data_IF_207507710049
#
_entry.id   IF_207507710049
#
_cell.length_a   1.000
_cell.length_b   1.000
_cell.length_c   1.000
_cell.angle_alpha   90.00
_cell.angle_beta   90.00
_cell.angle_gamma   90.00
#
_symmetry.space_group_name_H-M   'P 1'
#
loop_
_entity.id
_entity.type
_entity.pdbx_description
1 polymer ?
#
# COMPACT_ATOMS: atom_id res chain seq x y z
N UNK A 1 23.69 6.95 -18.73
CA UNK A 1 22.80 7.98 -18.69
C UNK A 1 21.81 7.71 -20.07
N UNK A 2 20.97 7.27 -20.02
CA UNK A 2 19.74 6.59 -20.92
C UNK A 2 18.24 7.89 -20.70
N UNK A 3 18.83 9.04 -21.01
CA UNK A 3 17.50 10.04 -20.86
C UNK A 3 16.80 9.78 -22.22
N UNK A 4 15.72 9.30 -21.90
CA UNK A 4 14.77 8.74 -23.57
C UNK A 4 14.19 10.30 -23.20
N UNK A 5 14.64 10.99 -24.37
CA UNK A 5 13.94 12.34 -24.98
C UNK A 5 12.70 12.03 -25.61
N UNK A 6 11.82 12.23 -25.41
CA UNK A 6 10.53 12.82 -25.34
C UNK A 6 10.24 12.89 -27.14
N UNK A 7 11.50 13.31 -27.85
CA UNK A 7 11.54 13.56 -29.01
C UNK A 7 12.21 11.99 -29.89
N UNK A 8 12.71 10.92 -29.32
CA UNK A 8 12.45 9.86 -29.89
C UNK A 8 11.75 8.91 -30.23
N UNK A 9 10.56 9.29 -29.42
CA UNK A 9 8.68 8.34 -29.70
C UNK A 9 8.39 8.85 -30.69
N UNK A 10 8.76 10.12 -31.14
CA UNK A 10 7.98 10.43 -32.43
C UNK A 10 8.33 9.88 -33.66
N UNK A 11 9.12 8.90 -33.76
CA UNK A 11 9.95 8.77 -34.93
C UNK A 11 8.62 7.48 -36.06
N UNK A 12 8.06 7.16 -34.92
CA UNK A 12 6.98 5.92 -35.01
C UNK A 12 5.77 6.35 -35.71
N UNK A 13 5.68 6.29 -37.15
CA UNK A 13 4.68 6.94 -38.17
C UNK A 13 3.17 6.99 -37.73
N UNK A 14 2.69 5.97 -37.16
CA UNK A 14 0.97 5.69 -36.39
C UNK A 14 1.19 6.20 -35.07
N UNK A 15 2.00 6.24 -34.48
CA UNK A 15 1.99 6.90 -33.30
C UNK A 15 2.20 8.99 -32.84
N UNK A 16 2.51 9.63 -34.06
CA UNK A 16 2.65 10.88 -34.55
C UNK A 16 1.01 11.39 -34.89
N UNK A 17 0.15 10.81 -34.74
CA UNK A 17 -1.50 11.01 -34.91
C UNK A 17 -2.10 11.05 -33.63
N UNK A 18 -1.70 10.48 -32.83
CA UNK A 18 -2.01 11.03 -31.33
C UNK A 18 -1.36 11.39 -30.07
N UNK A 19 -0.16 11.25 -30.94
CA UNK A 19 0.94 12.69 -30.25
C UNK A 19 0.55 14.42 -30.13
N UNK A 20 -0.16 15.20 -31.12
CA UNK A 20 -0.41 16.78 -31.06
C UNK A 20 -1.49 16.79 -29.91
N UNK A 21 -1.10 17.61 -29.10
CA UNK A 21 -2.16 18.01 -27.43
C UNK A 21 -1.80 17.15 -26.57
N UNK A 22 -0.72 16.41 -25.99
CA UNK A 22 -0.43 16.66 -24.36
C UNK A 22 0.13 17.87 -23.81
N UNK A 23 -0.91 18.43 -23.46
CA UNK A 23 0.04 19.49 -22.50
C UNK A 23 1.06 19.11 -21.65
N UNK A 24 1.89 19.55 -22.06
CA UNK A 24 3.41 19.33 -21.20
C UNK A 24 3.09 19.78 -20.08
N UNK A 25 3.12 18.91 -18.84
CA UNK A 25 2.71 19.54 -17.37
C UNK A 25 3.83 20.47 -17.54
N UNK A 26 3.34 21.63 -16.62
CA UNK A 26 4.08 23.12 -16.57
C UNK A 26 5.24 22.78 -15.71
N UNK A 27 6.26 23.23 -15.47
CA UNK A 27 7.75 23.47 -14.48
C UNK A 27 7.30 23.52 -13.13
N UNK A 28 7.45 22.84 -12.44
CA UNK A 28 7.51 22.61 -10.68
C UNK A 28 7.98 24.22 -10.23
N UNK A 29 7.24 24.55 -8.89
CA UNK A 29 7.10 25.34 -8.56
C UNK A 29 7.57 25.27 -6.64
N UNK A 30 7.81 26.48 -6.23
CA UNK A 30 8.33 26.10 -4.92
C UNK A 30 7.29 26.18 -3.93
N UNK A 31 7.70 26.06 -2.51
CA UNK A 31 6.28 25.37 -1.85
C UNK A 31 5.74 27.04 -0.88
N UNK A 32 6.60 27.98 -1.26
CA UNK A 32 5.86 29.20 -1.22
C UNK A 32 4.57 29.51 -2.46
N UNK A 33 4.70 28.76 -3.62
CA UNK A 33 3.91 29.40 -4.62
C UNK A 33 2.49 28.45 -4.55
N UNK A 34 2.26 27.26 -3.58
CA UNK A 34 1.46 26.17 -3.23
C UNK A 34 0.85 26.50 -2.48
N UNK A 35 -0.69 26.03 -1.81
CA UNK A 35 -1.77 26.07 -0.44
C UNK A 35 -0.36 25.65 0.32
N UNK A 36 -0.64 26.12 1.38
CA UNK A 36 -0.14 25.12 2.62
C UNK A 36 -0.54 24.06 3.12
N UNK A 37 -1.91 23.32 2.82
CA UNK A 37 -2.25 22.09 2.46
C UNK A 37 -1.41 21.11 1.89
N UNK A 38 -0.43 21.83 0.86
CA UNK A 38 0.23 20.81 0.00
C UNK A 38 1.81 20.79 0.01
N UNK A 39 2.04 21.50 0.92
CA UNK A 39 3.05 21.48 1.52
C UNK A 39 3.60 20.53 2.70
N UNK A 40 4.86 19.93 2.18
CA UNK A 40 5.52 18.96 2.99
C UNK A 40 6.56 19.80 3.90
N UNK A 41 7.02 19.43 5.07
CA UNK A 41 7.86 19.81 6.25
C UNK A 41 9.52 19.53 5.68
N UNK A 42 9.74 20.37 5.24
CA UNK A 42 11.56 20.21 4.57
C UNK A 42 11.28 20.13 3.27
N UNK A 43 9.98 19.79 2.48
CA UNK A 43 10.11 19.84 1.04
C UNK A 43 9.79 21.52 0.58
N UNK A 44 11.12 22.10 0.06
CA UNK A 44 10.78 23.32 -0.65
C UNK A 44 10.63 23.68 -1.67
N UNK A 45 10.91 22.84 -2.64
CA UNK A 45 10.34 22.98 -4.39
C UNK A 45 10.21 21.38 -4.88
N UNK A 46 10.15 21.56 -6.11
CA UNK A 46 9.12 20.24 -6.95
C UNK A 46 8.31 20.32 -7.05
N UNK A 47 7.05 20.52 -6.42
CA UNK A 47 5.66 21.54 -6.21
C UNK A 47 5.10 21.14 -7.97
N UNK A 48 4.22 20.56 -7.97
CA UNK A 48 3.07 20.79 -9.12
C UNK A 48 2.30 21.85 -8.88
N UNK A 49 2.27 22.53 -10.11
CA UNK A 49 1.09 23.88 -9.86
C UNK A 49 -0.10 23.29 -10.02
N UNK A 50 -0.84 23.93 -9.35
CA UNK A 50 -2.86 23.66 -8.70
C UNK A 50 -3.38 24.03 -9.64
N UNK A 51 -4.73 23.68 -10.34
CA UNK A 51 -5.97 24.07 -10.94
C UNK A 51 -5.62 23.97 -12.56
N UNK A 52 -4.53 23.15 -12.71
CA UNK A 52 -4.10 22.34 -14.19
C UNK A 52 -5.28 21.29 -14.73
N UNK A 53 -5.53 21.27 -15.61
CA UNK A 53 -5.97 19.98 -16.37
C UNK A 53 -5.55 18.70 -16.28
N UNK A 54 -6.13 17.67 -15.81
CA UNK A 54 -6.52 16.46 -15.45
C UNK A 54 -4.90 15.87 -16.43
N UNK A 55 -5.20 16.36 -17.48
CA UNK A 55 -3.97 15.14 -18.29
C UNK A 55 -2.76 15.72 -18.24
N UNK A 56 -2.29 17.79 -17.54
CA UNK A 56 -1.07 17.20 -17.09
C UNK A 56 -0.60 17.03 -15.77
N UNK A 57 -1.60 16.50 -14.92
CA UNK A 57 -1.29 15.63 -13.97
C UNK A 57 -0.83 14.43 -14.26
N UNK A 58 -1.70 13.58 -15.11
CA UNK A 58 -1.54 12.28 -15.71
C UNK A 58 -0.21 12.28 -16.78
N UNK A 59 0.35 13.55 -17.59
CA UNK A 59 1.80 13.43 -18.11
C UNK A 59 2.63 13.54 -17.05
N UNK A 60 2.45 14.13 -15.81
CA UNK A 60 3.48 14.70 -15.18
C UNK A 60 4.02 13.10 -14.31
N UNK A 61 3.51 12.18 -14.09
CA UNK A 61 4.08 10.66 -14.23
C UNK A 61 5.45 10.42 -14.86
N UNK A 62 5.91 11.30 -15.60
CA UNK A 62 7.27 11.00 -16.44
C UNK A 62 8.01 12.36 -16.15
N UNK A 63 7.41 13.23 -15.37
CA UNK A 63 8.16 14.73 -14.99
C UNK A 63 8.90 14.23 -13.87
N UNK A 64 9.80 15.13 -13.46
CA UNK A 64 10.47 14.69 -12.08
C UNK A 64 9.75 16.27 -11.04
N UNK A 65 9.22 15.61 -10.10
CA UNK A 65 8.38 16.57 -9.28
C UNK A 65 8.70 15.61 -7.60
N UNK A 66 8.01 16.23 -6.89
CA UNK A 66 8.54 16.07 -5.31
C UNK A 66 7.86 14.12 -5.08
N UNK A 67 6.23 14.48 -5.92
CA UNK A 67 5.51 13.35 -5.34
C UNK A 67 5.91 11.77 -6.46
N UNK A 68 6.87 12.47 -7.47
CA UNK A 68 7.09 11.40 -8.18
C UNK A 68 7.42 9.91 -7.89
N UNK A 69 8.69 9.86 -7.34
CA UNK A 69 8.77 8.73 -6.68
C UNK A 69 7.60 8.10 -5.63
N UNK A 70 7.03 8.43 -4.99
CA UNK A 70 5.87 8.07 -4.34
C UNK A 70 4.65 7.76 -5.07
N UNK A 71 4.69 7.93 -6.47
CA UNK A 71 4.28 6.93 -7.75
C UNK A 71 5.03 6.04 -8.34
N UNK A 72 6.20 6.04 -8.61
CA UNK A 72 6.45 4.96 -9.50
C UNK A 72 7.15 3.96 -8.12
N UNK A 73 7.16 4.00 -7.12
CA UNK A 73 7.10 3.08 -6.23
C UNK A 73 6.13 2.29 -6.65
N UNK A 74 4.92 2.42 -6.03
CA UNK A 74 3.59 1.58 -6.38
C UNK A 74 3.38 1.39 -7.51
N UNK A 75 3.63 2.25 -8.24
CA UNK A 75 3.42 1.71 -9.73
C UNK A 75 3.88 0.47 -10.30
N UNK A 76 5.30 0.41 -9.97
CA UNK A 76 6.49 -0.54 -9.91
C UNK A 76 6.05 -1.84 -9.32
N UNK A 77 5.29 -1.47 -8.25
CA UNK A 77 5.19 -2.94 -7.69
C UNK A 77 3.76 -3.80 -8.02
N UNK A 78 2.81 -2.83 -8.50
CA UNK A 78 1.90 -3.44 -9.17
C UNK A 78 2.33 -5.10 -10.31
N UNK A 79 2.77 -4.39 -11.52
CA UNK A 79 3.52 -5.64 -12.74
C UNK A 79 4.25 -6.37 -11.57
N UNK A 80 4.83 -6.24 -10.77
CA UNK A 80 5.62 -6.88 -9.85
C UNK A 80 4.74 -8.28 -9.15
N UNK A 81 4.01 -7.65 -8.48
CA UNK A 81 3.07 -8.95 -7.75
C UNK A 81 1.88 -9.56 -8.96
N UNK A 82 1.67 -8.88 -9.93
CA UNK A 82 0.97 -9.27 -10.90
C UNK A 82 1.64 -10.49 -11.40
N UNK A 83 3.00 -10.23 -11.92
CA UNK A 83 4.04 -11.22 -12.43
C UNK A 83 4.07 -12.58 -11.68
N UNK A 84 4.54 -12.14 -10.29
CA UNK A 84 4.72 -13.13 -9.20
C UNK A 84 3.58 -13.89 -9.24
N UNK A 85 2.63 -13.33 -8.96
CA UNK A 85 0.93 -14.18 -8.94
C UNK A 85 0.88 -14.95 -9.99
N UNK A 86 1.09 -14.95 -11.63
CA UNK A 86 0.88 -15.46 -12.93
C UNK A 86 1.55 -16.49 -12.90
N UNK A 87 3.43 -16.38 -12.24
CA UNK A 87 4.34 -17.21 -12.45
C UNK A 87 3.44 -18.42 -11.52
N UNK A 88 3.55 -17.70 -10.28
CA UNK A 88 2.65 -18.57 -9.24
C UNK A 88 1.75 -20.02 -9.87
N UNK A 89 0.54 -19.08 -10.23
CA UNK A 89 -0.62 -19.47 -10.75
C UNK A 89 -0.74 -20.55 -12.12
N UNK A 90 0.38 -19.95 -12.72
CA UNK A 90 0.45 -21.13 -13.86
C UNK A 90 1.31 -22.46 -13.56
N UNK A 91 2.53 -22.07 -12.80
CA UNK A 91 3.58 -23.58 -12.18
C UNK A 91 2.52 -23.90 -11.30
N UNK A 92 1.88 -23.50 -10.41
CA UNK A 92 0.81 -24.19 -9.75
C UNK A 92 -0.67 -25.15 -9.81
N UNK A 93 -1.02 -24.72 -11.43
CA UNK A 93 -2.15 -24.66 -11.73
C UNK A 93 -3.13 -24.39 -10.61
N UNK A 94 -3.29 -23.07 -10.06
CA UNK A 94 -3.90 -22.19 -8.80
C UNK A 94 -5.69 -21.70 -9.92
N UNK A 95 -6.36 -22.15 -9.19
CA UNK A 95 -8.05 -22.01 -9.86
C UNK A 95 -8.39 -21.54 -8.72
N UNK A 96 -9.04 -20.56 -8.66
CA UNK A 96 -10.45 -19.98 -8.40
C UNK A 96 -11.03 -20.90 -7.53
N UNK A 97 -10.97 -21.36 -6.37
CA UNK A 97 -12.04 -22.48 -5.43
C UNK A 97 -12.01 -21.92 -4.04
N UNK A 98 -12.52 -21.95 -2.89
CA UNK A 98 -13.35 -21.89 -1.94
C UNK A 98 -11.66 -22.14 -0.74
N UNK A 99 -10.56 -22.89 -1.62
CA UNK A 99 -9.89 -23.41 -0.40
C UNK A 99 -8.80 -21.66 -0.88
N UNK A 100 -8.89 -21.32 -2.37
CA UNK A 100 -7.84 -20.21 -3.08
C UNK A 100 -8.20 -19.04 -2.70
N UNK A 101 -9.64 -18.74 -2.49
CA UNK A 101 -10.34 -17.58 -2.15
C UNK A 101 -9.78 -16.63 -1.26
N UNK A 102 -9.19 -16.97 0.05
CA UNK A 102 -8.31 -15.50 0.38
C UNK A 102 -7.48 -15.16 -0.03
N UNK A 103 -6.39 -16.11 -0.79
CA UNK A 103 -5.44 -15.84 -1.82
C UNK A 103 -5.74 -14.90 -2.72
N UNK A 104 -6.59 -15.00 -3.52
CA UNK A 104 -7.41 -14.06 -4.61
C UNK A 104 -7.87 -12.21 -3.63
N UNK A 105 -8.39 -12.76 -2.72
CA UNK A 105 -8.85 -11.49 -2.26
C UNK A 105 -7.64 -11.05 -1.52
N UNK A 106 -6.51 -11.17 -1.08
CA UNK A 106 -5.01 -10.47 -0.30
C UNK A 106 -4.42 -10.22 -2.03
N UNK A 107 -4.43 -10.52 -3.07
CA UNK A 107 -4.21 -10.17 -3.95
C UNK A 107 -4.84 -9.20 -4.29
N UNK A 108 -6.12 -8.78 -5.05
CA UNK A 108 -6.97 -8.12 -5.09
C UNK A 108 -7.05 -6.56 -4.58
N UNK A 109 -6.70 -6.84 -3.07
CA UNK A 109 -6.58 -6.23 -1.81
C UNK A 109 -5.06 -5.38 -2.19
N UNK A 110 -4.37 -6.35 -2.51
CA UNK A 110 -2.82 -5.50 -2.77
C UNK A 110 -2.54 -4.92 -4.12
N UNK A 111 -3.15 -5.18 -5.06
CA UNK A 111 -3.67 -4.47 -6.57
C UNK A 111 -4.17 -3.15 -5.94
N UNK A 112 -5.40 -2.77 -5.05
CA UNK A 112 -6.30 -1.57 -4.59
C UNK A 112 -5.61 -0.92 -3.96
N UNK A 113 -4.12 -1.27 -3.06
CA UNK A 113 -3.83 -0.17 -2.04
C UNK A 113 -3.16 0.64 -3.20
N UNK A 114 -2.21 -0.32 -4.10
CA UNK A 114 -1.01 0.34 -4.99
C UNK A 114 -1.83 1.04 -6.22
N UNK A 115 -3.09 0.59 -6.49
CA UNK A 115 -3.60 1.39 -7.58
C UNK A 115 -3.92 2.61 -7.03
N UNK A 116 -4.94 2.89 -5.36
CA UNK A 116 -5.20 3.93 -4.87
C UNK A 116 -4.26 5.31 -4.41
N UNK A 117 -3.11 4.44 -3.82
CA UNK A 117 -2.07 5.44 -3.74
C UNK A 117 -0.93 5.81 -4.69
N UNK A 118 -0.97 4.88 -5.92
CA UNK A 118 -0.84 5.90 -7.04
C UNK A 118 -1.53 6.97 -7.93
N UNK A 119 -2.85 6.75 -7.69
CA UNK A 119 -3.73 7.91 -7.91
C UNK A 119 -3.88 9.21 -6.91
N UNK A 120 -3.67 8.40 -5.94
CA UNK A 120 -3.74 10.28 -4.91
C UNK A 120 -2.41 10.72 -5.03
N UNK A 121 -1.14 10.02 -5.19
CA UNK A 121 0.28 10.71 -5.30
C UNK A 121 0.30 11.31 -6.32
N UNK A 122 -0.47 10.76 -7.60
CA UNK A 122 -0.36 11.12 -8.96
C UNK A 122 -1.46 12.69 -8.82
N UNK A 123 -2.76 12.69 -8.74
CA UNK A 123 -3.48 13.44 -8.51
C UNK A 123 -4.04 14.47 -8.00
N UNK A 124 -3.42 14.35 -6.36
CA UNK A 124 -3.99 14.98 -5.21
C UNK A 124 -3.46 16.53 -5.46
N UNK A 125 -2.28 17.38 -6.69
CA UNK A 125 -2.22 18.39 -6.46
C UNK A 125 -2.92 19.16 -7.57
N UNK A 126 -4.32 18.67 -8.29
CA UNK A 126 -5.31 19.24 -8.67
C UNK A 126 -6.28 20.42 -7.87
N UNK A 127 -6.67 20.12 -6.82
CA UNK A 127 -7.11 20.96 -5.59
C UNK A 127 -7.60 20.70 -4.81
N UNK A 128 -7.95 21.52 -3.75
CA UNK A 128 -7.71 20.44 -2.55
C UNK A 128 -9.05 19.42 -1.94
N UNK A 129 -10.20 19.75 -2.78
CA UNK A 129 -11.07 18.63 -2.91
C UNK A 129 -10.18 17.61 -3.49
N UNK A 130 -9.67 17.31 -4.88
CA UNK A 130 -9.63 16.25 -5.22
C UNK A 130 -8.18 16.08 -3.50
N UNK A 131 -7.40 16.64 -3.39
CA UNK A 131 -6.36 16.05 -2.24
C UNK A 131 -7.12 15.59 -1.18
N UNK A 132 -8.43 15.98 -0.55
CA UNK A 132 -8.74 15.00 0.38
C UNK A 132 -9.19 13.86 0.03
N UNK A 133 -10.35 13.88 -1.49
CA UNK A 133 -11.35 12.63 -1.80
C UNK A 133 -9.91 12.01 -2.06
N UNK A 134 -8.89 12.03 -2.68
CA UNK A 134 -8.06 11.43 -3.09
C UNK A 134 -7.00 10.75 -2.25
N UNK A 135 -6.99 11.30 -1.14
CA UNK A 135 -6.34 10.27 0.04
C UNK A 135 -7.07 9.59 1.23
N UNK A 136 -8.20 10.21 0.98
CA UNK A 136 -9.30 9.05 1.14
C UNK A 136 -9.47 7.59 1.00
N UNK A 137 -9.40 7.82 -0.43
CA UNK A 137 -9.35 6.71 -1.41
C UNK A 137 -8.02 5.63 -0.94
N UNK A 138 -7.07 6.95 -0.71
CA UNK A 138 -5.68 5.74 -0.56
C UNK A 138 -5.65 5.59 0.88
N UNK A 139 -6.66 5.91 1.68
CA UNK A 139 -6.71 4.58 3.94
C UNK A 139 -7.29 3.97 2.97
N UNK A 140 -8.31 3.74 2.24
CA UNK A 140 -9.49 2.93 2.40
C UNK A 140 -8.53 1.48 1.59
N UNK A 141 -7.64 2.11 0.42
CA UNK A 141 -6.96 1.06 0.44
C UNK A 141 -5.80 0.15 1.05
N UNK A 142 -5.21 1.11 2.19
CA UNK A 142 -4.51 0.65 3.05
C UNK A 142 -6.06 -0.44 3.73
N UNK A 143 -7.09 0.27 3.93
CA UNK A 143 -7.71 -0.55 5.09
C UNK A 143 -8.08 -2.14 4.30
N UNK A 144 -8.60 -1.80 3.52
CA UNK A 144 -8.48 -3.02 2.38
C UNK A 144 -7.82 -4.01 2.29
N UNK A 145 -5.83 -3.70 1.97
CA UNK A 145 -5.45 -4.51 2.12
C UNK A 145 -5.07 -5.14 3.47
N UNK A 146 -4.85 -4.01 4.48
CA UNK A 146 -4.70 -4.83 5.86
C UNK A 146 -6.06 -5.85 6.03
N UNK A 147 -7.37 -5.92 5.65
CA UNK A 147 -8.12 -6.89 5.54
C UNK A 147 -7.77 -8.10 5.34
N UNK A 148 -7.40 -7.79 3.81
CA UNK A 148 -6.74 -9.09 2.80
C UNK A 148 -5.22 -10.02 3.14
N UNK A 149 -4.85 -9.52 4.40
CA UNK A 149 -3.31 -9.91 4.83
C UNK A 149 -3.89 -10.38 6.01
N UNK A 150 -5.33 -9.74 6.92
CA UNK A 150 -5.68 -11.01 7.85
C UNK A 150 -6.43 -12.18 7.77
N UNK A 151 -6.81 -12.02 6.23
CA UNK A 151 -7.88 -13.46 5.68
C UNK A 151 -6.57 -14.14 5.19
N UNK A 152 -5.40 -13.93 4.67
CA UNK A 152 -3.98 -14.64 4.42
C UNK A 152 -3.48 -15.46 5.67
N UNK A 153 -3.47 -14.28 6.53
CA UNK A 153 -2.60 -15.13 7.94
C UNK A 153 -3.30 -15.69 8.29
N UNK A 154 -4.69 -15.44 8.68
CA UNK A 154 -5.91 -16.29 9.30
C UNK A 154 -5.82 -17.61 8.96
N UNK A 155 -5.95 -17.79 7.47
CA UNK A 155 -6.76 -19.10 6.58
C UNK A 155 -5.19 -19.98 6.51
N UNK A 156 -3.73 -19.67 6.02
CA UNK A 156 -2.76 -20.25 5.76
C UNK A 156 -1.74 -20.05 6.54
N UNK A 157 -1.69 -18.86 7.46
CA UNK A 157 0.11 -18.88 8.73
C UNK A 157 -0.44 -19.52 10.16
N UNK A 158 -1.80 -19.58 10.14
CA UNK A 158 -2.71 -20.01 12.34
C UNK A 158 -2.30 -21.13 12.24
N UNK A 159 -1.68 -21.54 13.17
CA UNK A 159 -1.70 -22.59 14.12
C UNK A 159 -2.73 -22.66 15.07
N UNK A 160 -2.94 -23.87 15.08
CA UNK A 160 -4.26 -24.46 15.92
C UNK A 160 -4.35 -23.67 17.47
N UNK A 161 -2.82 -23.98 17.96
CA UNK A 161 -2.95 -23.50 19.46
C UNK A 161 -3.47 -21.68 19.25
N UNK A 162 -2.76 -21.06 18.27
CA UNK A 162 -3.07 -19.59 18.64
C UNK A 162 -4.56 -19.22 18.00
N UNK A 163 -4.87 -20.23 16.74
CA UNK A 163 -6.40 -20.36 16.45
C UNK A 163 -7.54 -20.51 17.58
N UNK A 164 -7.32 -21.01 18.37
CA UNK A 164 -8.43 -21.68 19.88
C UNK A 164 -8.09 -20.86 20.74
N UNK A 165 -7.33 -19.92 20.40
CA UNK A 165 -7.37 -18.95 21.80
C UNK A 165 -8.04 -17.98 21.69
N UNK A 166 -8.38 -17.09 22.69
CA UNK A 166 -9.51 -16.07 23.06
C UNK A 166 -9.20 -14.61 21.62
N UNK A 167 -8.00 -14.95 20.98
CA UNK A 167 -7.40 -13.68 20.25
C UNK A 167 -8.17 -14.79 18.85
N UNK A 168 -7.68 -15.42 18.28
CA UNK A 168 -8.04 -16.33 17.36
C UNK A 168 -9.41 -16.76 17.06
N UNK A 169 -9.86 -16.57 18.08
CA UNK A 169 -11.75 -16.73 17.89
C UNK A 169 -12.19 -15.06 17.31
N UNK A 170 -11.95 -14.32 17.85
CA UNK A 170 -12.33 -12.96 17.63
C UNK A 170 -11.20 -12.29 16.48
N UNK A 171 -10.08 -12.58 15.45
CA UNK A 171 -9.25 -12.46 15.06
C UNK A 171 -10.04 -11.90 13.66
N UNK A 172 -10.69 -12.17 13.05
CA UNK A 172 -11.58 -11.52 11.59
C UNK A 172 -12.29 -10.66 11.75
N UNK A 173 -13.19 -10.91 12.82
CA UNK A 173 -14.10 -9.40 13.09
C UNK A 173 -13.26 -8.32 13.79
N UNK A 174 -12.20 -8.78 14.95
CA UNK A 174 -11.89 -7.66 15.45
C UNK A 174 -10.76 -7.10 13.82
N UNK A 175 -10.24 -7.72 13.36
CA UNK A 175 -9.25 -6.75 12.42
C UNK A 175 -10.29 -6.01 11.35
N UNK A 176 -11.45 -6.54 10.90
CA UNK A 176 -12.12 -5.86 9.96
C UNK A 176 -12.50 -4.53 10.58
N UNK A 177 -13.06 -4.39 11.88
CA UNK A 177 -13.32 -3.26 13.10
C UNK A 177 -12.28 -2.31 13.27
N UNK A 178 -10.88 -2.55 13.11
CA UNK A 178 -9.46 -2.10 13.13
C UNK A 178 -9.37 -1.78 11.79
N UNK A 179 -9.57 -2.14 11.07
CA UNK A 179 -9.50 -1.74 9.79
C UNK A 179 -10.29 -0.41 9.04
N UNK A 180 -11.94 -0.59 9.93
CA UNK A 180 -12.41 0.38 9.44
C UNK A 180 -12.13 1.87 10.66
N UNK A 181 -11.80 1.38 11.60
CA UNK A 181 -11.34 2.40 12.73
C UNK A 181 -9.79 2.89 12.18
N UNK A 182 -9.24 2.35 11.33
CA UNK A 182 -7.78 3.08 11.40
C UNK A 182 -7.76 3.95 9.95
N UNK A 183 -9.29 3.16 9.10
CA UNK A 183 -9.23 4.28 7.73
C UNK A 183 -10.03 5.65 8.56
N UNK A 184 -10.97 5.51 9.06
CA UNK A 184 -11.89 6.40 9.52
C UNK A 184 -11.24 7.42 10.60
N UNK A 185 -10.33 6.78 11.24
CA UNK A 185 -9.33 7.72 12.17
C UNK A 185 -8.68 8.42 10.90
N UNK A 186 -7.81 7.95 9.82
CA UNK A 186 -6.83 9.27 8.69
C UNK A 186 -7.71 9.77 8.24
N UNK A 187 -8.48 9.17 7.95
CA UNK A 187 -9.86 10.05 6.91
C UNK A 187 -10.37 11.40 8.22
N UNK A 188 -10.61 10.68 9.26
CA UNK A 188 -11.12 12.04 10.75
C UNK A 188 -9.38 13.26 11.02
N UNK A 189 -8.66 12.58 11.12
CA UNK A 189 -7.05 13.33 11.26
C UNK A 189 -6.61 14.57 9.75
N UNK A 190 -7.24 13.98 8.67
CA UNK A 190 -6.78 14.91 7.25
C UNK A 190 -7.92 15.95 7.36
N UNK A 191 -9.03 15.31 7.83
CA UNK A 191 -9.71 16.49 7.51
C UNK A 191 -9.96 17.54 8.75
N UNK A 192 -9.57 16.86 10.33
CA UNK A 192 -10.10 17.83 11.07
C UNK A 192 -8.84 18.81 11.79
N UNK A 193 -7.29 18.09 11.16
CA UNK A 193 -6.15 19.14 11.88
C UNK A 193 -5.89 19.46 10.07
N UNK A 194 -5.50 21.00 10.46
CA UNK A 194 -4.83 21.74 9.62
C UNK A 194 -3.09 22.25 10.13
N UNK A 195 -2.38 22.61 8.82
CA UNK A 195 -0.98 22.95 9.41
C UNK A 195 -0.45 24.28 10.22
N UNK A 196 0.48 24.48 10.92
CA UNK A 196 1.00 23.18 11.45
C UNK A 196 0.47 22.19 12.11
N UNK A 197 0.72 21.01 12.09
CA UNK A 197 -0.02 19.72 12.42
C UNK A 197 0.07 19.26 13.62
N UNK A 198 -0.89 19.51 15.06
CA UNK A 198 -0.42 19.06 16.52
C UNK A 198 -0.24 17.56 16.29
N UNK A 199 0.49 17.16 17.63
CA UNK A 199 0.66 15.71 17.59
C UNK A 199 -0.61 15.30 17.91
N UNK A 200 -1.91 15.30 18.23
CA UNK A 200 -3.00 15.02 18.36
C UNK A 200 -3.54 14.29 16.97
N UNK A 201 -3.11 14.68 15.50
CA UNK A 201 -3.05 14.50 14.45
C UNK A 201 -2.23 13.04 14.29
N UNK A 202 -0.95 13.11 14.72
CA UNK A 202 -0.05 11.67 14.43
C UNK A 202 -0.69 10.18 15.27
N UNK A 203 -1.19 10.74 16.91
CA UNK A 203 -1.79 9.67 17.71
C UNK A 203 -2.80 9.11 17.35
N UNK A 204 -3.66 10.07 16.26
CA UNK A 204 -5.23 9.60 15.60
C UNK A 204 -4.50 8.42 14.79
N UNK A 205 -3.84 8.87 13.87
CA UNK A 205 -3.68 7.98 12.95
C UNK A 205 -3.12 6.69 13.78
N UNK A 206 -1.88 6.71 14.12
CA UNK A 206 -0.38 5.42 14.45
C UNK A 206 -1.43 4.71 16.10
N UNK A 207 -2.23 4.82 16.41
CA UNK A 207 -2.98 4.82 17.55
C UNK A 207 -3.47 3.47 16.62
N UNK A 208 -4.58 3.66 16.25
CA UNK A 208 -5.47 2.95 15.38
C UNK A 208 -4.63 2.11 14.19
N UNK A 209 -3.84 2.17 13.50
CA UNK A 209 -2.99 1.30 12.53
C UNK A 209 -2.16 0.92 13.29
N UNK A 210 -1.31 0.94 14.36
CA UNK A 210 -0.56 0.06 15.34
C UNK A 210 -1.40 -1.24 15.83
N UNK A 211 -2.87 -0.80 16.21
CA UNK A 211 -3.67 -1.73 17.25
C UNK A 211 -3.95 -2.86 16.18
N UNK A 212 -3.70 -2.06 14.65
CA UNK A 212 -4.74 -3.13 13.65
C UNK A 212 -3.58 -4.18 13.00
N UNK A 213 -1.89 -3.54 12.91
CA UNK A 213 -1.12 -3.78 12.74
C UNK A 213 -0.62 -5.17 13.76
N UNK A 214 -0.81 -5.02 15.12
CA UNK A 214 -0.78 -5.95 16.12
C UNK A 214 -1.52 -7.20 15.97
N UNK A 215 -3.22 -6.79 15.41
CA UNK A 215 -3.64 -8.25 15.68
C UNK A 215 -3.21 -8.83 14.36
N UNK A 216 -3.46 -7.80 13.37
CA UNK A 216 -2.93 -8.80 12.01
C UNK A 216 -1.93 -9.56 11.75
N UNK A 217 -0.82 -9.12 12.74
CA UNK A 217 0.53 -10.07 12.52
C UNK A 217 1.01 -11.00 13.46
N UNK A 218 -0.22 -11.07 14.63
CA UNK A 218 -0.41 -11.96 15.76
C UNK A 218 -0.26 -13.49 15.07
N UNK A 219 -1.04 -14.29 14.25
CA UNK A 219 -0.82 -15.19 14.07
C UNK A 219 0.41 -15.45 13.50
N UNK A 220 1.17 -14.80 12.35
CA UNK A 220 2.76 -14.76 12.24
C UNK A 220 3.52 -14.48 13.40
N UNK A 221 3.44 -13.80 14.09
CA UNK A 221 3.87 -13.43 15.22
C UNK A 221 4.02 -14.63 16.41
N UNK A 222 2.90 -15.43 16.41
CA UNK A 222 3.06 -16.75 17.23
C UNK A 222 3.78 -17.82 16.20
N UNK A 223 3.58 -17.94 15.16
CA UNK A 223 4.26 -18.68 14.36
C UNK A 223 6.27 -18.46 14.52
N UNK A 224 6.55 -17.29 14.27
CA UNK A 224 7.66 -16.97 14.40
C UNK A 224 8.40 -17.43 16.25
N UNK A 225 7.76 -17.35 16.96
CA UNK A 225 8.33 -17.79 18.21
C UNK A 225 7.86 -18.91 18.58
N UNK A 226 7.29 -19.69 17.92
CA UNK A 226 7.14 -20.86 18.45
C UNK A 226 7.48 -22.09 17.31
N UNK A 227 7.93 -21.67 16.11
CA UNK A 227 8.57 -22.81 15.28
C UNK A 227 10.21 -22.82 14.92
N UNK A 228 10.88 -24.12 14.50
CA UNK A 228 12.39 -24.09 14.51
C UNK A 228 12.26 -23.16 12.65
N UNK A 229 13.38 -22.22 13.06
CA UNK A 229 13.78 -21.50 11.74
C UNK A 229 14.38 -22.36 10.90
N UNK A 230 14.12 -23.41 10.66
CA UNK A 230 14.52 -24.44 9.61
C UNK A 230 13.65 -24.36 8.04
N UNK A 231 12.37 -23.91 8.46
CA UNK A 231 11.35 -23.28 7.53
C UNK A 231 11.98 -22.36 7.00
N UNK A 232 12.19 -22.07 5.32
CA UNK A 232 12.40 -21.17 5.30
C UNK A 232 11.51 -20.04 4.97
N UNK A 233 10.25 -20.47 5.04
CA UNK A 233 9.00 -19.31 4.95
C UNK A 233 8.95 -18.54 6.24
N UNK A 234 9.50 -18.74 7.44
CA UNK A 234 10.05 -17.79 8.58
C UNK A 234 10.54 -16.93 8.60
N UNK A 235 11.69 -17.02 7.44
CA UNK A 235 12.21 -15.77 6.76
C UNK A 235 11.69 -14.87 6.41
N UNK A 236 10.96 -15.38 5.17
CA UNK A 236 10.71 -14.20 4.73
C UNK A 236 9.37 -13.91 5.47
N UNK A 237 8.40 -14.29 6.07
CA UNK A 237 8.02 -14.04 7.59
C UNK A 237 8.36 -12.58 8.54
N UNK A 238 9.47 -13.03 8.64
CA UNK A 238 10.27 -12.21 9.60
C UNK A 238 11.14 -11.04 8.83
N UNK A 239 11.20 -10.96 7.71
CA UNK A 239 11.75 -10.14 6.51
C UNK A 239 10.49 -9.01 6.83
N UNK A 240 9.08 -9.74 6.17
CA UNK A 240 7.64 -8.93 6.00
C UNK A 240 7.63 -7.72 7.33
N UNK A 241 8.03 -8.43 8.57
CA UNK A 241 7.85 -7.88 9.79
C UNK A 241 9.05 -6.51 9.77
N UNK A 242 9.94 -6.91 9.50
CA UNK A 242 11.76 -6.11 9.36
C UNK A 242 10.75 -4.89 8.34
N UNK A 243 10.85 -4.59 7.51
CA UNK A 243 10.35 -4.02 6.81
C UNK A 243 9.54 -3.14 6.70
N UNK A 244 7.82 -3.78 7.30
CA UNK A 244 6.45 -2.95 7.87
C UNK A 244 7.21 -2.25 8.98
N UNK A 245 8.26 -2.47 9.68
CA UNK A 245 8.68 -1.80 10.88
C UNK A 245 9.70 -0.65 10.61
N UNK A 246 10.13 -1.16 9.28
CA UNK A 246 11.16 0.33 8.91
C UNK A 246 9.97 1.58 7.71
N UNK A 247 8.78 0.69 7.39
CA UNK A 247 8.07 1.59 6.68
C UNK A 247 7.63 2.62 8.16
N UNK A 248 6.79 1.74 8.81
CA UNK A 248 6.31 2.35 10.05
C UNK A 248 7.09 3.64 10.60
N UNK A 249 9.00 3.54 10.59
CA UNK A 249 9.46 4.73 11.20
C UNK A 249 9.55 5.13 10.03
N UNK A 250 9.62 5.23 8.97
CA UNK A 250 10.17 6.59 7.82
C UNK A 250 8.57 7.21 7.53
N UNK A 251 7.37 6.62 7.83
CA UNK A 251 6.30 7.19 7.79
C UNK A 251 6.02 7.94 9.25
N UNK A 252 6.43 7.39 10.49
CA UNK A 252 6.10 8.45 11.16
C UNK A 252 7.09 9.13 11.39
N UNK A 253 8.52 9.89 10.86
CA UNK A 253 9.74 10.76 11.28
C UNK A 253 9.71 10.87 9.72
N UNK A 254 10.03 12.26 9.31
CA UNK A 254 9.82 13.34 8.41
C UNK A 254 12.00 13.24 8.24
N UNK A 255 12.02 11.84 7.85
CA UNK A 255 13.75 12.00 7.99
C UNK A 255 14.23 11.03 6.64
N UNK A 256 15.07 11.24 5.65
CA UNK A 256 16.34 12.48 6.29
C UNK A 256 15.93 13.73 5.69
N UNK A 257 14.94 14.33 5.40
CA UNK A 257 14.57 15.52 4.75
C UNK A 257 14.51 16.27 5.79
N UNK A 258 14.14 16.32 7.27
CA UNK A 258 14.81 16.65 8.38
C UNK A 258 15.72 17.41 8.28
N UNK A 259 16.64 16.89 8.53
CA UNK A 259 18.34 16.93 8.78
C UNK A 259 19.20 17.50 7.36
N UNK A 260 17.94 17.66 6.30
CA UNK A 260 19.03 18.12 5.04
C UNK A 260 17.69 18.81 4.09
N UNK A 261 16.63 19.73 4.45
CA UNK A 261 16.13 20.48 3.85
C UNK A 261 16.49 21.14 2.88
N UNK A 262 14.90 20.93 1.98
CA UNK A 262 15.60 21.52 0.28
C UNK A 262 16.51 20.13 -0.77
N UNK A 263 17.40 19.03 -0.07
CA UNK A 263 18.49 18.57 -0.87
C UNK A 263 17.28 17.06 -1.29
N UNK A 264 16.20 16.69 -0.69
CA UNK A 264 15.30 15.30 -0.78
C UNK A 264 14.27 15.98 -1.11
N UNK A 265 13.96 16.84 -1.76
CA UNK A 265 12.79 17.47 -2.29
C UNK A 265 12.42 16.77 -3.37
N UNK A 266 13.27 15.80 -4.24
CA UNK A 266 12.40 15.31 -5.21
C UNK A 266 12.68 13.75 -5.24
N UNK A 267 13.78 14.00 -4.56
CA UNK A 267 14.80 12.01 -3.91
C UNK A 267 14.87 11.65 -2.56
N UNK A 268 14.15 11.07 -1.81
CA UNK A 268 14.95 10.29 -0.59
C UNK A 268 14.53 10.85 0.29
N UNK A 269 12.80 11.70 -0.02
CA UNK A 269 12.62 11.80 1.33
C UNK A 269 11.64 10.58 2.18
N UNK A 270 11.63 10.91 3.37
CA UNK A 270 11.08 9.70 4.17
C UNK A 270 9.61 9.22 3.74
N UNK A 271 9.14 9.84 3.17
CA UNK A 271 7.63 9.26 2.80
C UNK A 271 8.01 8.30 1.20
N UNK A 272 9.00 8.57 0.51
CA UNK A 272 9.35 8.16 -0.95
C UNK A 272 10.08 6.36 0.03
N UNK A 273 10.73 6.90 0.84
CA UNK A 273 11.48 5.40 1.61
C UNK A 273 10.44 4.77 2.44
N UNK A 274 9.06 5.29 2.76
CA UNK A 274 8.38 4.20 3.67
C UNK A 274 7.47 3.69 2.45
N UNK A 275 7.34 4.38 1.41
CA UNK A 275 6.75 3.67 0.01
C UNK A 275 7.71 1.93 -0.21
N UNK A 276 9.23 2.16 -0.68
CA UNK A 276 9.81 1.60 -0.80
C UNK A 276 9.61 0.34 0.03
N UNK A 277 9.86 0.41 1.47
CA UNK A 277 9.55 -0.66 2.29
C UNK A 277 8.71 -1.30 2.64
N UNK A 278 7.05 -0.81 2.21
CA UNK A 278 6.05 -1.21 2.17
C UNK A 278 6.31 -1.99 1.09
N UNK A 279 6.61 -1.71 0.13
CA UNK A 279 6.53 -2.61 -1.54
C UNK A 279 7.13 -3.85 -0.95
N UNK A 280 8.55 -3.64 -0.46
CA UNK A 280 9.25 -5.00 -0.18
C UNK A 280 8.98 -5.19 1.05
N UNK A 281 7.63 -5.34 1.46
CA UNK A 281 7.00 -5.80 2.87
C UNK A 281 5.66 -6.98 2.22
N UNK A 282 5.35 -5.95 1.36
CA UNK A 282 4.03 -6.69 0.08
C UNK A 282 4.81 -7.80 -0.61
N UNK A 283 6.11 -7.67 -1.35
CA UNK A 283 6.68 -8.56 -1.64
C UNK A 283 7.03 -9.59 -1.23
N UNK A 284 7.59 -9.45 0.22
CA UNK A 284 8.19 -10.76 1.15
C UNK A 284 6.71 -11.55 1.61
N UNK A 285 5.42 -10.80 1.75
CA UNK A 285 4.48 -11.35 2.30
C UNK A 285 3.91 -11.81 1.16
N UNK A 286 3.93 -11.57 -0.02
CA UNK A 286 3.47 -12.48 -1.15
C UNK A 286 3.98 -14.01 -0.97
N UNK A 287 5.30 -13.69 -1.27
CA UNK A 287 6.13 -15.19 -1.39
C UNK A 287 5.81 -16.30 -0.07
N UNK A 288 5.60 -15.67 1.00
CA UNK A 288 5.63 -16.33 2.42
C UNK A 288 3.91 -16.73 2.09
N UNK A 289 3.05 -16.08 1.65
CA UNK A 289 1.59 -16.81 1.63
C UNK A 289 1.55 -17.77 0.21
N UNK A 290 2.23 -17.45 -0.50
CA UNK A 290 2.04 -18.30 -1.88
C UNK A 290 3.11 -19.98 -1.09
N UNK A 291 3.76 -19.57 -0.20
CA UNK A 291 4.22 -20.83 0.57
C UNK A 291 3.30 -21.74 1.09
N UNK A 292 3.21 -21.25 2.24
CA UNK A 292 1.66 -21.54 3.23
C UNK A 292 0.59 -21.95 2.57
N UNK A 293 0.33 -21.54 1.73
CA UNK A 293 -1.18 -21.73 0.63
C UNK A 293 -0.70 -23.36 -0.27
N UNK A 294 0.69 -23.62 -0.55
CA UNK A 294 1.00 -24.97 -0.78
C UNK A 294 0.96 -25.67 0.08
N UNK A 295 1.51 -25.24 1.09
CA UNK A 295 1.54 -26.13 2.16
C UNK A 295 -0.18 -26.95 2.83
N UNK A 296 -0.82 -25.60 3.26
CA UNK A 296 -2.19 -26.08 4.00
C UNK A 296 -3.45 -25.41 3.22
N UNK A 297 -2.95 -25.33 1.85
CA UNK A 297 -4.30 -24.63 0.65
C UNK A 297 -4.79 -26.20 0.69
N UNK A 298 -4.56 -27.40 0.80
CA UNK A 298 -5.63 -28.35 0.39
C UNK A 298 -6.20 -28.78 1.92
N UNK A 299 -5.79 -28.68 3.02
CA UNK A 299 -6.18 -28.78 4.58
C UNK A 299 -7.49 -27.42 4.71
N UNK A 300 -7.33 -26.73 4.36
CA UNK A 300 -7.96 -25.05 4.94
C UNK A 300 -9.40 -25.35 4.97
N UNK A 301 -9.75 -25.64 3.61
CA UNK A 301 -11.56 -26.18 3.94
C UNK A 301 -11.79 -27.21 5.08
N UNK A 302 -11.15 -28.25 5.11
CA UNK A 302 -11.23 -29.20 6.35
C UNK A 302 -10.94 -28.74 7.56
N UNK A 303 -10.75 -27.70 7.69
CA UNK A 303 -10.16 -27.08 8.89
C UNK A 303 -10.95 -26.11 9.12
N UNK A 304 -11.47 -24.74 8.59
CA UNK A 304 -11.84 -24.29 8.66
C UNK A 304 -13.81 -24.16 8.27
N UNK A 305 -14.03 -25.46 7.66
CA UNK A 305 -15.23 -25.31 6.75
C UNK A 305 -15.74 -23.96 5.74
N UNK A 306 -16.01 -24.87 4.80
CA UNK A 306 -16.45 -24.39 3.21
C UNK A 306 -17.21 -22.85 3.75
N UNK A 307 -18.64 -22.85 4.34
CA UNK A 307 -18.99 -21.85 4.54
C UNK A 307 -18.23 -20.72 5.56
N UNK A 308 -17.43 -21.37 6.51
CA UNK A 308 -17.32 -19.93 7.21
C UNK A 308 -15.81 -18.97 6.38
N UNK A 309 -15.29 -19.64 5.47
CA UNK A 309 -14.35 -19.27 4.38
C UNK A 309 -14.97 -18.07 3.20
N UNK A 310 -16.28 -19.00 2.98
CA UNK A 310 -16.95 -17.56 2.21
C UNK A 310 -17.93 -16.83 2.80
N UNK A 311 -17.93 -17.08 4.12
CA UNK A 311 -18.76 -15.94 4.98
C UNK A 311 -17.46 -14.95 5.16
N UNK A 312 -16.44 -15.47 5.62
CA UNK A 312 -15.30 -14.72 5.68
C UNK A 312 -14.74 -13.38 4.40
N UNK A 313 -14.56 -14.03 3.43
CA UNK A 313 -14.82 -13.67 1.76
C UNK A 313 -15.66 -12.90 1.45
N UNK A 314 -16.92 -13.14 2.08
CA UNK A 314 -18.06 -12.43 1.94
C UNK A 314 -18.01 -10.82 2.68
N UNK A 315 -17.62 -10.78 3.96
CA UNK A 315 -17.32 -9.91 4.50
C UNK A 315 -16.57 -8.40 4.10
N UNK A 316 -15.45 -9.17 3.22
CA UNK A 316 -13.92 -8.07 2.35
C UNK A 316 -14.89 -7.63 1.46
N UNK A 317 -16.16 -8.19 0.81
CA UNK A 317 -16.71 -7.37 -0.34
C UNK A 317 -17.16 -6.35 0.70
N UNK A 318 -18.04 -6.40 1.86
CA UNK A 318 -19.02 -5.51 2.57
C UNK A 318 -17.82 -4.37 3.47
N UNK A 319 -17.09 -4.58 3.95
CA UNK A 319 -15.86 -3.65 4.43
C UNK A 319 -15.10 -2.90 2.92
N UNK A 320 -15.33 -3.10 1.70
CA UNK A 320 -14.85 -2.43 1.09
C UNK A 320 -16.36 -1.21 0.16
N UNK A 321 -17.35 -2.03 0.54
CA UNK A 321 -19.08 -0.84 0.22
C UNK A 321 -18.94 -0.18 1.59
#
# INVERSE_FOLDING_TARGET
TLTLSIQQLGQLPHLSNWLPRLPLPQATVLASDVPSLFREPYILSGYRPVHQEWRSYFCSLFQCHNESLNVWTHLLAIPAILLQFSLFAGTWGLTLNVASLPLFLYILSSLTYLSFSVTAHLLQSHSELSHYSLFFVDYVGVAVYQYGCSLGHYFYCSEPVWRHSLVGVVFLPGAAILAWLSCTSCCYAKFRYRRPYPLRRKICQIIPTSLAYLLDISPVAHRLATKSWDEPVLVLHALQVVFFMLAALFFSYPVPERFFPGRCDIVGHGHQIFHVFLAMCTMCQLEAMFRDFLVHGKSVVDVHGEHFIILAGGSFILLVL
#
